data_IF_562725106876
#
_entry.id   IF_562725106876
#
_cell.length_a   1.000
_cell.length_b   1.000
_cell.length_c   1.000
_cell.angle_alpha   90.00
_cell.angle_beta   90.00
_cell.angle_gamma   90.00
#
_symmetry.space_group_name_H-M   'P 1'
#
loop_
_entity.id
_entity.type
_entity.pdbx_description
1 polymer ?
#
# COMPACT_ATOMS: atom_id res chain seq x y z
N UNK A 1 -8.04 -34.37 12.07
CA UNK A 1 -8.69 -33.75 12.19
C UNK A 1 -9.40 -33.22 10.64
N UNK A 2 -10.59 -32.74 10.77
CA UNK A 2 -11.07 -32.51 9.51
C UNK A 2 -11.05 -31.52 8.58
N UNK A 3 -10.47 -31.66 7.21
CA UNK A 3 -10.48 -30.83 6.45
C UNK A 3 -11.48 -29.73 5.89
N UNK A 4 -12.38 -30.11 6.65
CA UNK A 4 -14.15 -28.91 6.48
C UNK A 4 -13.62 -27.68 7.15
N UNK A 5 -13.23 -27.97 8.80
CA UNK A 5 -12.87 -26.73 9.48
C UNK A 5 -11.86 -26.05 9.00
N UNK A 6 -10.39 -26.35 8.55
CA UNK A 6 -9.46 -25.77 7.93
C UNK A 6 -9.98 -24.39 6.94
N UNK A 7 -10.40 -25.18 5.63
CA UNK A 7 -10.84 -24.51 4.87
C UNK A 7 -12.17 -23.17 4.99
N UNK A 8 -13.10 -23.34 6.38
CA UNK A 8 -14.21 -22.50 6.47
C UNK A 8 -13.10 -21.16 7.32
N UNK A 9 -12.22 -21.84 8.27
CA UNK A 9 -10.77 -20.69 8.85
C UNK A 9 -10.53 -19.97 7.59
N UNK A 10 -9.97 -20.57 6.44
CA UNK A 10 -9.10 -19.83 5.35
C UNK A 10 -9.89 -18.59 4.94
N UNK A 11 -11.44 -19.40 4.54
CA UNK A 11 -12.36 -18.77 4.06
C UNK A 11 -12.60 -17.17 4.81
N UNK A 12 -12.85 -17.24 6.28
CA UNK A 12 -13.23 -16.09 7.16
C UNK A 12 -11.98 -15.09 7.39
N UNK A 13 -10.91 -15.81 7.08
CA UNK A 13 -9.44 -15.09 7.36
C UNK A 13 -9.75 -14.34 5.72
N UNK A 14 -10.14 -14.57 4.75
CA UNK A 14 -9.80 -14.38 3.43
C UNK A 14 -11.00 -12.86 3.76
N UNK A 15 -12.35 -13.33 4.08
CA UNK A 15 -13.27 -11.99 4.25
C UNK A 15 -12.64 -11.64 4.45
N UNK A 16 -11.90 -11.58 6.41
CA UNK A 16 -11.98 -9.89 7.12
C UNK A 16 -10.69 -9.42 6.49
N UNK A 17 -9.77 -9.86 5.49
CA UNK A 17 -9.20 -9.53 4.62
C UNK A 17 -9.19 -8.13 3.88
N UNK A 18 -10.49 -9.09 2.79
CA UNK A 18 -11.23 -8.50 1.73
C UNK A 18 -11.79 -6.97 2.61
N UNK A 19 -12.86 -7.34 3.67
CA UNK A 19 -13.35 -6.04 4.35
C UNK A 19 -12.08 -5.03 5.12
N UNK A 20 -10.67 -5.37 5.56
CA UNK A 20 -10.05 -4.44 5.51
C UNK A 20 -9.67 -3.71 4.77
N UNK A 21 -8.96 -4.18 3.73
CA UNK A 21 -8.39 -3.49 2.34
C UNK A 21 -9.87 -2.51 1.75
N UNK A 22 -11.06 -2.79 1.99
CA UNK A 22 -12.00 -2.15 1.33
C UNK A 22 -12.12 -0.87 2.80
N UNK A 23 -11.58 -0.92 3.81
CA UNK A 23 -12.30 0.04 4.97
C UNK A 23 -10.76 0.72 4.87
N UNK A 24 -9.45 0.55 4.36
CA UNK A 24 -8.14 1.66 4.10
C UNK A 24 -8.39 2.22 2.96
N UNK A 25 -9.27 2.00 1.86
CA UNK A 25 -9.51 2.55 0.92
C UNK A 25 -10.22 3.97 1.08
N UNK A 26 -11.25 3.88 2.38
CA UNK A 26 -11.94 4.80 2.43
C UNK A 26 -11.38 5.72 3.49
N UNK A 27 -10.22 5.19 4.66
CA UNK A 27 -9.56 6.18 5.32
C UNK A 27 -8.76 6.64 5.12
N UNK A 28 -7.97 6.05 3.72
CA UNK A 28 -7.61 7.02 2.90
C UNK A 28 -7.76 7.94 2.23
N UNK A 29 -9.20 7.71 1.84
CA UNK A 29 -9.75 8.93 1.07
C UNK A 29 -9.89 10.24 2.57
N UNK A 30 -10.55 9.99 3.46
CA UNK A 30 -10.63 10.52 4.24
C UNK A 30 -9.49 11.61 4.63
N UNK A 31 -8.52 10.27 5.14
CA UNK A 31 -6.74 11.35 5.09
C UNK A 31 -6.14 12.19 4.26
N UNK A 32 -6.57 11.93 3.16
CA UNK A 32 -6.28 12.86 1.77
C UNK A 32 -7.43 14.48 1.93
N UNK A 33 -8.61 13.96 1.80
CA UNK A 33 -9.19 14.70 1.91
C UNK A 33 -8.97 15.69 3.00
N UNK A 34 -9.01 15.48 4.29
CA UNK A 34 -8.76 16.34 5.56
C UNK A 34 -6.86 17.14 5.54
N UNK A 35 -6.18 16.22 4.49
CA UNK A 35 -5.05 16.76 4.28
C UNK A 35 -4.24 17.57 3.23
N UNK A 36 -4.91 17.36 2.19
CA UNK A 36 -5.17 17.68 0.96
C UNK A 36 -4.25 17.47 0.07
N UNK A 37 -3.60 17.82 -0.95
CA UNK A 37 -2.55 17.94 -1.79
C UNK A 37 -1.05 17.60 -1.42
N UNK A 38 -0.55 18.09 -0.09
CA UNK A 38 0.72 18.12 0.42
C UNK A 38 0.75 16.58 1.13
N UNK A 39 -0.55 15.76 1.58
CA UNK A 39 -0.77 14.62 2.11
C UNK A 39 -0.65 13.55 1.39
N UNK A 40 -1.29 13.80 0.20
CA UNK A 40 -1.63 12.60 -0.79
C UNK A 40 0.36 12.78 -1.41
N UNK A 41 0.87 13.58 -1.69
CA UNK A 41 2.47 13.54 -1.81
C UNK A 41 3.28 13.06 -1.04
N UNK A 42 3.22 13.43 0.16
CA UNK A 42 3.81 12.95 1.30
C UNK A 42 3.41 11.57 1.29
N UNK A 43 2.52 10.83 0.79
CA UNK A 43 2.07 9.66 0.98
C UNK A 43 2.84 8.99 -0.35
N UNK A 44 2.34 9.52 -1.44
CA UNK A 44 2.99 9.12 -2.47
C UNK A 44 5.12 8.76 -2.48
N UNK A 45 5.47 9.89 -2.28
CA UNK A 45 6.98 9.71 -1.66
C UNK A 45 7.03 8.29 -0.88
N UNK A 46 6.60 8.39 0.43
CA UNK A 46 6.51 7.56 0.66
C UNK A 46 6.38 5.80 0.46
N UNK A 47 5.62 6.06 -0.59
CA UNK A 47 5.17 4.75 -1.48
C UNK A 47 6.70 4.24 -2.28
N UNK A 48 7.38 5.84 -2.93
CA UNK A 48 8.12 5.18 -4.03
C UNK A 48 9.59 4.53 -2.51
N UNK A 49 9.91 5.35 -1.94
CA UNK A 49 10.68 5.15 -0.86
C UNK A 49 10.80 3.70 -0.30
N UNK A 50 9.37 3.10 0.09
CA UNK A 50 9.02 1.57 0.36
C UNK A 50 9.08 0.78 -0.62
N UNK A 51 8.71 0.88 -2.10
CA UNK A 51 9.00 0.29 -3.36
C UNK A 51 10.67 -0.24 -3.87
N UNK A 52 11.17 1.30 -3.31
CA UNK A 52 12.76 1.19 -3.84
C UNK A 52 13.64 -0.05 -2.62
N UNK A 53 13.21 -0.29 -1.63
CA UNK A 53 13.86 -0.83 -0.45
C UNK A 53 13.01 -2.19 -0.80
N UNK A 54 11.64 -2.60 -0.89
CA UNK A 54 11.27 -4.03 -1.58
C UNK A 54 11.94 -4.35 -2.80
N UNK A 55 12.50 -3.79 -3.90
CA UNK A 55 12.55 -3.83 -5.11
C UNK A 55 14.10 -4.43 -4.87
N UNK A 56 15.30 -4.25 -4.01
CA UNK A 56 16.10 -4.51 -3.25
C UNK A 56 15.77 -5.92 -2.64
N UNK A 57 15.08 -6.04 -1.93
CA UNK A 57 14.64 -7.11 -1.01
C UNK A 57 14.12 -8.43 -2.17
N UNK A 58 12.94 -8.47 -2.97
CA UNK A 58 12.76 -9.46 -4.37
C UNK A 58 13.55 -9.38 -5.30
N UNK A 59 14.60 -8.41 -5.66
CA UNK A 59 15.47 -8.01 -6.96
C UNK A 59 14.20 -8.02 -7.99
N UNK A 60 13.59 -7.28 -8.14
CA UNK A 60 12.59 -6.50 -8.50
C UNK A 60 12.62 -5.66 -9.22
N UNK A 61 12.31 -4.72 -10.43
CA UNK A 61 12.10 -3.51 -10.73
C UNK A 61 10.75 -2.63 -9.73
N UNK A 62 11.70 -1.17 -9.03
CA UNK A 62 10.41 -1.10 -8.07
C UNK A 62 9.34 -0.25 -8.45
N UNK A 63 9.24 -0.57 -9.48
CA UNK A 63 7.45 -0.19 -10.17
C UNK A 63 6.76 -1.82 -10.28
N UNK A 64 7.40 -2.82 -10.22
CA UNK A 64 6.67 -4.10 -10.02
C UNK A 64 6.69 -4.32 -8.32
N UNK A 65 8.06 -3.93 -7.83
CA UNK A 65 8.08 -4.08 -6.45
C UNK A 65 6.73 -2.70 -5.87
N UNK A 66 6.31 -1.83 -6.48
CA UNK A 66 4.87 -0.79 -6.13
C UNK A 66 3.88 -1.53 -6.17
N UNK A 67 3.83 -2.46 -7.65
CA UNK A 67 2.27 -2.68 -7.26
C UNK A 67 2.75 -4.58 -7.21
N UNK A 68 2.88 -5.17 -6.51
CA UNK A 68 3.41 -6.48 -6.39
C UNK A 68 3.18 -7.25 -7.30
N UNK A 69 3.79 -7.04 -8.61
CA UNK A 69 3.91 -7.24 -9.80
C UNK A 69 5.07 -8.67 -10.05
N UNK A 70 4.68 -9.64 -10.72
CA UNK A 70 5.73 -10.68 -10.85
C UNK A 70 6.64 -11.27 -9.55
N UNK A 71 5.41 -11.05 -8.08
CA UNK A 71 6.12 -11.55 -6.91
C UNK A 71 5.66 -13.02 -6.73
N UNK A 72 6.15 -13.65 -6.09
CA UNK A 72 5.79 -15.24 -6.05
C UNK A 72 4.82 -15.41 -4.80
N UNK A 73 4.52 -16.18 -4.71
CA UNK A 73 3.56 -16.48 -3.51
C UNK A 73 4.08 -16.59 -1.99
N UNK A 74 5.11 -16.91 -1.97
CA UNK A 74 6.16 -16.88 -0.72
C UNK A 74 6.55 -15.46 -0.21
N UNK A 75 7.07 -15.12 -1.74
CA UNK A 75 7.74 -13.50 -1.61
C UNK A 75 6.77 -12.90 -1.20
N UNK A 76 5.68 -13.00 -1.60
CA UNK A 76 4.33 -12.29 -1.18
C UNK A 76 3.84 -12.80 0.32
N UNK A 77 3.94 -13.81 0.82
CA UNK A 77 3.61 -13.58 2.18
C UNK A 77 4.72 -13.02 2.99
N UNK A 78 5.70 -13.16 2.78
CA UNK A 78 6.90 -12.72 3.30
C UNK A 78 7.23 -11.34 3.70
N UNK A 79 7.14 -10.89 2.45
CA UNK A 79 7.09 -9.50 2.22
C UNK A 79 5.72 -8.45 3.04
N UNK A 80 4.92 -9.87 2.93
CA UNK A 80 3.88 -9.02 3.99
C UNK A 80 3.46 -8.72 5.22
N UNK A 81 4.30 -10.00 6.27
CA UNK A 81 5.17 -9.74 7.25
C UNK A 81 5.99 -8.65 7.83
N UNK A 82 6.57 -8.24 6.42
CA UNK A 82 7.63 -7.35 6.71
C UNK A 82 7.26 -5.67 6.63
N UNK A 83 5.96 -5.61 6.01
CA UNK A 83 5.50 -4.77 5.83
C UNK A 83 4.51 -4.37 6.87
N UNK A 84 4.08 -4.62 7.42
CA UNK A 84 2.87 -5.07 9.21
C UNK A 84 3.93 -4.39 9.57
N UNK A 85 5.30 -5.18 9.99
CA UNK A 85 6.36 -4.84 11.05
C UNK A 85 6.76 -3.83 11.31
N UNK A 86 6.96 -3.32 9.55
CA UNK A 86 7.07 -1.80 9.63
C UNK A 86 6.55 -0.73 9.77
N UNK A 87 4.94 -1.40 9.43
CA UNK A 87 4.06 -0.20 9.66
C UNK A 87 3.76 0.02 10.87
N UNK A 88 3.66 -0.98 12.31
CA UNK A 88 3.82 -1.26 13.45
C UNK A 88 5.14 -0.42 14.14
N UNK A 89 5.74 -0.44 13.73
CA UNK A 89 7.42 0.21 13.94
C UNK A 89 7.09 1.86 13.66
N UNK A 90 6.32 1.96 12.75
CA UNK A 90 6.44 3.57 12.37
C UNK A 90 5.59 4.02 13.60
N UNK A 91 4.42 3.67 13.70
CA UNK A 91 3.66 3.90 14.94
C UNK A 91 4.06 4.47 16.28
N UNK A 92 4.80 3.50 16.29
CA UNK A 92 5.89 4.22 18.04
C UNK A 92 6.38 5.39 17.87
N UNK A 93 6.39 6.13 16.71
CA UNK A 93 7.12 7.42 16.22
C UNK A 93 5.92 8.40 16.12
N UNK A 94 4.72 8.16 15.84
CA UNK A 94 3.48 8.95 15.88
C UNK A 94 3.14 9.86 17.29
N UNK A 95 3.85 9.97 18.14
CA UNK A 95 3.96 10.86 19.01
C UNK A 95 4.00 12.09 18.90
N UNK A 96 3.50 13.38 19.21
CA UNK A 96 2.74 14.48 18.39
C UNK A 96 3.36 15.52 18.85
N UNK A 97 3.10 16.52 17.10
CA UNK A 97 3.85 17.42 16.60
C UNK A 97 5.52 17.37 16.62
N UNK A 98 6.18 16.74 16.20
CA UNK A 98 7.61 17.11 15.48
C UNK A 98 7.01 16.24 13.96
N UNK A 99 8.25 17.21 13.04
CA UNK A 99 8.54 16.79 12.11
C UNK A 99 8.36 14.98 11.83
N UNK A 100 8.90 14.33 12.71
CA UNK A 100 9.76 13.08 12.91
C UNK A 100 8.41 12.43 12.71
N UNK A 101 6.91 12.87 13.35
CA UNK A 101 5.35 11.74 13.59
C UNK A 101 4.56 12.41 11.95
N UNK A 102 5.11 13.24 11.34
CA UNK A 102 4.51 13.30 9.65
C UNK A 102 5.09 11.93 8.85
N UNK A 103 6.51 12.25 8.58
CA UNK A 103 7.23 11.67 8.17
C UNK A 103 7.06 9.80 8.85
N UNK A 104 6.67 9.66 9.65
CA UNK A 104 6.47 8.27 10.50
C UNK A 104 5.00 7.55 9.99
N UNK A 105 4.12 9.09 10.11
CA UNK A 105 2.44 8.60 9.61
C UNK A 105 2.34 8.11 7.75
N UNK A 106 3.35 8.60 7.35
CA UNK A 106 3.94 8.32 5.70
C UNK A 106 4.16 7.82 5.39
N UNK A 107 5.20 7.11 6.03
CA UNK A 107 5.64 5.58 6.17
C UNK A 107 4.81 4.42 6.27
N UNK A 108 4.01 4.81 7.60
CA UNK A 108 3.42 3.64 8.20
C UNK A 108 2.00 3.58 7.46
N UNK A 109 1.53 4.60 6.78
CA UNK A 109 0.71 4.57 5.89
C UNK A 109 1.11 3.64 4.93
N UNK A 110 2.40 4.09 3.83
CA UNK A 110 2.45 3.67 2.76
C UNK A 110 2.87 2.12 3.02
N UNK A 111 3.24 0.99 4.04
CA UNK A 111 3.71 0.13 4.18
C UNK A 111 2.12 -0.18 4.47
N UNK A 112 0.94 0.33 5.03
CA UNK A 112 -0.11 -0.53 5.25
C UNK A 112 -0.91 -0.43 4.07
N UNK A 113 -0.48 0.45 2.91
CA UNK A 113 -1.26 0.23 1.67
C UNK A 113 -0.77 -1.33 1.19
N UNK A 114 0.73 -0.90 1.13
CA UNK A 114 1.58 -2.20 0.37
C UNK A 114 1.04 -3.49 1.02
N UNK A 115 0.58 -3.39 2.17
CA UNK A 115 0.72 -4.50 2.63
C UNK A 115 -0.47 -5.16 2.51
N UNK A 116 -1.90 -4.23 2.08
CA UNK A 116 -3.07 -4.86 2.00
C UNK A 116 -3.29 -5.16 0.88
N UNK A 117 -2.20 -4.34 -0.73
CA UNK A 117 -1.80 -4.69 -1.36
C UNK A 117 -1.28 -6.09 -1.83
N UNK A 118 -0.35 -6.27 -1.11
CA UNK A 118 0.02 -7.93 -1.57
C UNK A 118 -0.71 -8.88 -1.35
N UNK A 119 -1.72 -8.76 -0.19
CA UNK A 119 -2.44 -9.45 0.85
C UNK A 119 -3.13 -10.11 -0.27
N UNK A 120 -4.24 -8.49 -0.91
CA UNK A 120 -5.06 -9.00 -2.38
C UNK A 120 -4.28 -9.74 -3.57
N UNK A 121 -3.17 -9.15 -3.47
CA UNK A 121 -2.34 -10.39 -4.39
C UNK A 121 -2.13 -11.73 -4.72
N UNK A 122 -1.61 -12.38 -2.70
CA UNK A 122 -2.13 -13.31 -2.75
C UNK A 122 -3.33 -14.15 -2.47
N UNK A 123 -4.06 -13.49 -1.88
CA UNK A 123 -5.64 -13.78 -2.28
C UNK A 123 -6.00 -14.42 -3.57
N UNK A 124 -5.47 -13.34 -4.68
CA UNK A 124 -6.01 -13.55 -5.53
C UNK A 124 -5.49 -14.23 -6.40
N UNK A 125 -4.25 -15.57 -6.03
CA UNK A 125 -4.02 -16.52 -6.22
C UNK A 125 -4.03 -17.72 -5.70
N UNK A 126 -4.57 -17.48 -4.08
CA UNK A 126 -4.69 -18.72 -3.47
C UNK A 126 -6.23 -18.99 -2.97
N UNK A 127 -7.33 -17.73 -2.81
CA UNK A 127 -8.22 -18.46 -2.67
C UNK A 127 -9.18 -19.01 -3.45
N UNK A 128 -10.75 -19.17 -2.86
CA UNK A 128 -11.38 -20.02 -3.44
C UNK A 128 -12.47 -18.83 -4.72
N UNK A 129 -12.77 -19.85 -5.75
CA UNK A 129 -13.06 -18.92 -7.02
C UNK A 129 -13.66 -17.53 -6.75
N UNK A 130 -14.59 -17.70 -5.88
CA UNK A 130 -15.03 -16.41 -5.49
C UNK A 130 -14.29 -15.06 -5.26
N UNK A 131 -13.46 -15.52 -3.98
CA UNK A 131 -12.98 -14.36 -3.31
C UNK A 131 -11.66 -14.15 -4.08
N UNK A 132 -10.64 -15.17 -5.03
CA UNK A 132 -10.03 -14.84 -6.25
C UNK A 132 -10.32 -13.52 -7.46
N UNK A 133 -11.53 -13.48 -7.71
CA UNK A 133 -12.12 -12.46 -8.15
C UNK A 133 -12.00 -10.82 -7.67
N UNK A 134 -13.23 -11.02 -6.19
CA UNK A 134 -13.13 -10.29 -5.32
C UNK A 134 -11.65 -9.49 -4.56
N UNK A 135 -10.54 -10.31 -4.81
CA UNK A 135 -9.59 -9.93 -4.29
C UNK A 135 -8.61 -9.34 -5.31
N UNK A 136 -8.64 -9.77 -6.35
CA UNK A 136 -7.94 -9.35 -7.22
C UNK A 136 -8.63 -7.90 -7.82
N UNK A 137 -10.38 -7.38 -7.94
CA UNK A 137 -10.88 -6.13 -8.11
C UNK A 137 -10.06 -5.30 -7.12
N UNK A 138 -10.18 -5.45 -5.81
CA UNK A 138 -9.25 -4.73 -4.66
C UNK A 138 -7.92 -4.42 -4.77
N UNK A 139 -7.05 -5.54 -5.19
CA UNK A 139 -5.38 -5.68 -5.54
C UNK A 139 -5.21 -4.30 -7.26
N UNK A 140 -6.35 -4.55 -8.13
CA UNK A 140 -5.85 -3.40 -8.95
C UNK A 140 -6.81 -2.05 -8.45
N UNK A 141 -7.84 -2.12 -7.29
CA UNK A 141 -8.15 -0.31 -6.93
C UNK A 141 -7.03 -0.35 -6.16
N UNK A 142 -6.39 -1.01 -5.00
CA UNK A 142 -4.94 -0.48 -4.62
C UNK A 142 -4.03 -0.12 -5.33
N UNK A 143 -3.75 -0.73 -6.40
CA UNK A 143 -2.50 -0.49 -7.66
C UNK A 143 -3.04 1.07 -8.07
N UNK A 144 -4.33 1.22 -8.24
CA UNK A 144 -5.03 2.65 -8.90
C UNK A 144 -4.17 3.97 -7.74
N UNK A 145 -4.80 3.30 -6.63
CA UNK A 145 -4.95 4.51 -5.88
C UNK A 145 -2.96 4.65 -5.64
N UNK A 146 -2.18 3.88 -5.47
CA UNK A 146 -0.82 3.72 -4.92
C UNK A 146 -0.21 4.90 -6.67
N UNK A 147 -0.92 3.89 -7.85
CA UNK A 147 0.11 5.21 -9.16
C UNK A 147 -0.61 6.51 -8.95
N UNK A 148 -1.35 7.02 -8.79
CA UNK A 148 -2.49 8.74 -8.46
C UNK A 148 -1.78 8.64 -7.27
N UNK A 149 -1.58 8.22 -6.38
CA UNK A 149 -0.43 8.51 -5.22
C UNK A 149 1.10 8.95 -5.65
N UNK A 150 1.57 8.17 -6.27
CA UNK A 150 3.14 8.18 -6.62
C UNK A 150 2.57 9.46 -7.84
N UNK A 151 2.08 9.27 -9.15
CA UNK A 151 1.94 10.79 -9.63
C UNK A 151 1.36 11.82 -9.47
N UNK A 152 0.77 11.97 -8.53
CA UNK A 152 1.18 13.67 -7.74
C UNK A 152 1.92 14.30 -7.26
N UNK A 153 3.32 13.65 -7.56
CA UNK A 153 4.06 14.28 -6.75
C UNK A 153 4.65 15.12 -8.43
N UNK A 154 4.13 13.86 -9.43
CA UNK A 154 5.22 14.88 -10.92
C UNK A 154 4.64 16.14 -11.85
N UNK A 155 2.95 15.68 -11.06
CA UNK A 155 2.67 17.30 -11.71
C UNK A 155 2.27 18.84 -10.79
N UNK A 156 2.81 18.32 -9.70
CA UNK A 156 3.14 19.87 -8.53
C UNK A 156 4.75 19.51 -8.73
N UNK A 157 5.86 18.92 -9.23
CA UNK A 157 7.02 19.20 -9.93
C UNK A 157 6.77 20.02 -11.20
N UNK A 158 6.24 19.89 -11.91
CA UNK A 158 6.14 20.45 -12.90
C UNK A 158 5.46 21.90 -12.66
N UNK A 159 4.22 22.13 -12.06
CA UNK A 159 3.97 23.43 -12.03
C UNK A 159 4.39 24.28 -11.47
N UNK A 160 5.76 23.54 -10.45
CA UNK A 160 6.80 24.62 -9.63
C UNK A 160 7.50 24.76 -10.64
N UNK A 161 7.89 24.05 -11.66
CA UNK A 161 8.76 24.91 -12.50
C UNK A 161 8.72 25.52 -13.53
N UNK A 162 7.07 25.77 -14.06
CA UNK A 162 6.53 26.49 -14.95
C UNK A 162 5.85 27.57 -14.24
N UNK A 163 5.76 27.77 -13.30
CA UNK A 163 5.33 29.32 -11.83
C UNK A 163 6.78 29.90 -12.02
N UNK A 164 8.23 29.61 -11.72
CA UNK A 164 9.29 29.94 -11.82
C UNK A 164 10.03 30.29 -12.90
N UNK A 165 9.13 29.86 -14.57
CA UNK A 165 9.88 30.38 -15.61
C UNK A 165 8.80 31.24 -16.11
N UNK A 166 7.83 31.32 -15.71
CA UNK A 166 6.92 32.80 -15.66
C UNK A 166 7.23 33.76 -14.83
N UNK A 167 7.83 33.58 -14.30
CA UNK A 167 7.95 35.01 -13.33
C UNK A 167 9.46 35.83 -13.64
N UNK A 168 10.20 35.47 -14.54
CA UNK A 168 11.29 35.71 -15.07
C UNK A 168 10.78 36.29 -16.78
#
# INVERSE_FOLDING_TARGET
>A
MCKWMAGHHDSDAVERDLARAKSLLIRLRAKIDKGGNRKAQAYGLALVHVADLLSGLLGLPASDALLARGVSLDNLNDTLGDLERSAARCRTFLDATSPTGEIADSLATACSILADLYRMRFHAMKASRRQKAEAADLANRLSHVVEVLVHSDGQVRQARMNSRSAAK
#
